data_IF_481623870203
#
_entry.id   IF_481623870203
#
_cell.length_a   1.000
_cell.length_b   1.000
_cell.length_c   1.000
_cell.angle_alpha   90.00
_cell.angle_beta   90.00
_cell.angle_gamma   90.00
#
_symmetry.space_group_name_H-M   'P 1'
#
loop_
_entity.id
_entity.type
_entity.pdbx_description
1 polymer ?
#
# COMPACT_ATOMS: atom_id res chain seq x y z
N UNK A 1 -25.11 30.26 -3.22
CA UNK A 1 -24.24 30.08 -1.70
C UNK A 1 -23.04 29.24 -1.87
N UNK A 2 -22.08 29.73 -1.41
CA UNK A 2 -20.78 29.05 -1.65
C UNK A 2 -20.85 27.74 -0.54
N UNK A 3 -20.79 26.80 -0.72
CA UNK A 3 -20.51 26.09 0.42
C UNK A 3 -19.19 26.28 0.29
N UNK A 4 -18.97 27.06 1.58
CA UNK A 4 -17.28 26.49 2.30
C UNK A 4 -17.04 25.80 3.04
N UNK A 5 -16.87 24.44 2.46
CA UNK A 5 -16.31 23.46 3.40
C UNK A 5 -15.50 23.97 4.30
N UNK A 6 -15.56 22.80 5.35
CA UNK A 6 -14.62 22.88 6.55
C UNK A 6 -13.20 22.40 6.80
N UNK A 7 -12.34 23.43 6.93
CA UNK A 7 -10.65 23.08 6.55
C UNK A 7 -10.32 22.08 5.73
N UNK A 8 -10.95 22.68 4.43
CA UNK A 8 -10.91 21.45 3.06
C UNK A 8 -11.44 20.22 3.22
N UNK A 9 -13.03 20.25 3.33
CA UNK A 9 -13.67 18.87 4.10
C UNK A 9 -14.96 19.17 3.77
N UNK A 10 -15.78 18.57 3.39
CA UNK A 10 -17.11 18.88 2.87
C UNK A 10 -17.61 19.78 3.77
N UNK A 11 -17.62 19.20 5.28
CA UNK A 11 -18.41 19.84 6.50
C UNK A 11 -17.95 19.90 7.75
N UNK A 12 -17.94 20.23 8.89
CA UNK A 12 -17.39 20.29 10.13
C UNK A 12 -17.36 18.76 11.02
N UNK A 13 -18.70 17.93 11.01
CA UNK A 13 -18.82 16.72 10.92
C UNK A 13 -17.66 15.36 10.21
N UNK A 14 -17.28 15.90 9.52
CA UNK A 14 -16.94 15.40 8.23
C UNK A 14 -15.03 15.55 9.05
N UNK A 15 -14.42 16.71 8.78
CA UNK A 15 -13.24 16.80 9.44
C UNK A 15 -13.18 16.50 10.95
N UNK A 16 -13.67 16.65 11.75
CA UNK A 16 -13.56 16.30 12.71
C UNK A 16 -13.85 14.84 13.59
N UNK A 17 -14.52 14.17 12.65
CA UNK A 17 -14.46 12.18 12.55
C UNK A 17 -13.11 12.28 11.95
N UNK A 18 -12.31 12.80 11.01
CA UNK A 18 -11.55 12.49 10.14
C UNK A 18 -10.38 12.69 11.58
N UNK A 19 -10.20 13.91 11.98
CA UNK A 19 -8.99 14.38 13.01
C UNK A 19 -9.62 13.18 14.00
N UNK A 20 -10.56 13.11 14.37
CA UNK A 20 -10.80 12.23 15.74
C UNK A 20 -9.83 10.89 15.76
N UNK A 21 -10.15 10.43 14.55
CA UNK A 21 -9.71 8.75 14.15
C UNK A 21 -8.41 8.73 13.46
N UNK A 22 -7.49 9.99 13.16
CA UNK A 22 -6.02 9.88 13.00
C UNK A 22 -5.39 10.60 13.92
N UNK A 23 -5.59 11.02 15.26
CA UNK A 23 -5.22 11.46 16.04
C UNK A 23 -4.82 11.03 17.60
N UNK A 24 -5.39 9.48 17.59
CA UNK A 24 -4.80 8.21 18.42
C UNK A 24 -4.19 7.11 17.55
N UNK A 25 -3.29 6.89 17.92
CA UNK A 25 -2.25 5.73 17.26
C UNK A 25 -3.24 4.57 16.86
N UNK A 26 -3.79 3.70 17.90
CA UNK A 26 -4.35 2.58 18.04
C UNK A 26 -5.87 2.62 17.26
N UNK A 27 -6.41 4.15 16.98
CA UNK A 27 -7.49 3.95 16.26
C UNK A 27 -7.08 4.55 14.92
N UNK A 28 -6.14 4.71 14.48
CA UNK A 28 -5.63 5.42 13.22
C UNK A 28 -5.15 3.97 12.55
N UNK A 29 -4.44 3.38 13.38
CA UNK A 29 -4.10 1.85 13.10
C UNK A 29 -5.48 1.33 12.69
N UNK A 30 -6.28 1.00 13.21
CA UNK A 30 -7.59 0.03 12.99
C UNK A 30 -8.24 0.36 12.23
N UNK A 31 -8.70 1.68 12.27
CA UNK A 31 -8.90 2.72 10.55
C UNK A 31 -8.39 2.47 9.78
N UNK A 32 -7.21 2.28 9.34
CA UNK A 32 -5.85 2.38 8.15
C UNK A 32 -6.47 0.74 7.87
N UNK A 33 -6.28 -0.02 8.64
CA UNK A 33 -6.35 -1.62 8.03
C UNK A 33 -7.88 -1.73 7.96
N UNK A 34 -8.37 -1.23 8.13
CA UNK A 34 -9.97 -1.11 7.28
C UNK A 34 -10.36 -0.46 6.24
N UNK A 35 -9.36 -0.27 5.53
CA UNK A 35 -9.49 0.82 5.01
C UNK A 35 -8.51 0.00 3.73
N UNK A 36 -7.08 -0.76 4.16
CA UNK A 36 -6.34 -1.73 3.08
C UNK A 36 -7.24 -2.90 3.06
N UNK A 37 -8.19 -3.72 3.72
CA UNK A 37 -8.79 -4.71 3.61
C UNK A 37 -10.38 -4.44 3.09
N UNK A 38 -10.90 -3.13 3.04
CA UNK A 38 -11.54 -2.83 2.05
C UNK A 38 -11.32 -2.17 0.57
N UNK A 39 -9.87 -1.87 0.29
CA UNK A 39 -9.41 -1.18 -0.85
C UNK A 39 -9.95 -1.55 -2.36
N UNK A 40 -9.80 -3.21 -2.43
CA UNK A 40 -10.62 -4.01 -3.91
C UNK A 40 -11.95 -3.94 -3.69
N UNK A 41 -13.01 -3.48 -2.86
CA UNK A 41 -14.47 -3.50 -2.49
C UNK A 41 -14.29 -1.96 -2.79
N UNK A 42 -13.63 -1.03 -2.84
CA UNK A 42 -13.65 0.10 -3.16
C UNK A 42 -14.37 0.99 -1.80
N UNK A 43 -14.42 2.78 -1.93
CA UNK A 43 -14.62 3.74 -0.89
C UNK A 43 -16.31 3.72 -0.46
N UNK A 44 -16.95 3.08 -1.18
CA UNK A 44 -18.31 2.85 -0.25
C UNK A 44 -18.51 2.11 0.70
N UNK A 45 -17.53 0.63 0.24
CA UNK A 45 -17.83 -0.38 1.38
C UNK A 45 -16.72 0.26 2.25
N UNK A 46 -15.71 0.64 2.42
CA UNK A 46 -14.94 1.42 3.09
C UNK A 46 -15.57 2.19 4.22
N UNK A 47 -16.22 2.67 3.55
CA UNK A 47 -17.13 4.69 4.12
C UNK A 47 -17.86 3.50 5.22
N UNK A 48 -18.91 2.65 4.82
CA UNK A 48 -19.91 1.73 5.54
C UNK A 48 -18.78 1.00 7.05
N UNK A 49 -17.72 0.54 6.63
CA UNK A 49 -17.40 -0.41 7.38
C UNK A 49 -16.72 0.33 8.71
N UNK A 50 -16.04 2.24 8.43
CA UNK A 50 -15.26 2.67 9.01
C UNK A 50 -16.36 3.56 10.06
N UNK A 51 -17.88 3.84 9.02
CA UNK A 51 -19.39 4.29 10.00
C UNK A 51 -19.79 3.05 11.25
N UNK A 52 -19.44 1.93 10.82
CA UNK A 52 -20.02 0.53 11.52
C UNK A 52 -19.32 0.92 12.62
N UNK A 53 -17.73 1.03 12.97
CA UNK A 53 -16.62 0.90 13.76
C UNK A 53 -16.78 2.38 14.41
N UNK A 54 -17.36 3.47 13.64
CA UNK A 54 -17.70 4.74 14.70
C UNK A 54 -18.89 4.62 15.65
N UNK A 55 -19.81 3.69 14.85
CA UNK A 55 -21.25 3.92 15.39
C UNK A 55 -21.42 2.84 16.85
N UNK A 56 -20.49 1.58 16.57
CA UNK A 56 -20.20 0.87 17.64
C UNK A 56 -19.40 1.66 18.98
N UNK A 57 -18.58 2.23 19.03
CA UNK A 57 -17.57 2.84 19.60
C UNK A 57 -18.46 4.11 20.06
N UNK A 58 -19.37 4.22 19.77
CA UNK A 58 -20.60 5.51 20.29
C UNK A 58 -21.59 4.62 20.80
N UNK A 59 -21.82 3.49 20.61
CA UNK A 59 -22.95 2.37 21.59
C UNK A 59 -22.15 2.23 23.03
N UNK A 60 -20.98 2.66 23.17
CA UNK A 60 -20.35 1.98 24.22
C UNK A 60 -20.46 3.60 25.06
N UNK A 61 -20.34 4.66 24.68
CA UNK A 61 -20.17 5.94 25.42
C UNK A 61 -21.77 6.68 25.70
N UNK A 62 -22.64 6.36 24.89
CA UNK A 62 -23.58 6.66 25.18
C UNK A 62 -24.25 5.77 25.99
N UNK A 63 -24.99 5.94 27.15
CA UNK A 63 -25.87 4.80 27.72
C UNK A 63 -27.22 4.60 27.15
N UNK A 64 -27.71 3.79 27.19
CA UNK A 64 -28.95 3.28 26.42
C UNK A 64 -30.22 4.20 27.02
N UNK A 65 -29.95 5.33 27.37
CA UNK A 65 -31.52 6.21 27.63
C UNK A 65 -31.61 7.14 26.13
N UNK A 66 -32.27 7.29 25.63
CA UNK A 66 -32.69 8.18 24.24
C UNK A 66 -33.13 9.46 25.08
N UNK A 67 -32.60 10.55 24.43
CA UNK A 67 -32.26 11.79 25.28
C UNK A 67 -31.70 12.86 24.22
N UNK A 68 -32.04 14.21 24.43
CA UNK A 68 -31.51 15.31 23.85
C UNK A 68 -29.98 14.82 23.06
N UNK A 69 -28.90 14.20 24.10
CA UNK A 69 -27.78 14.14 23.54
C UNK A 69 -27.48 13.32 22.56
N UNK A 70 -28.40 12.19 23.18
CA UNK A 70 -28.42 10.93 22.10
C UNK A 70 -29.00 11.50 20.94
N UNK A 71 -30.18 12.55 20.38
CA UNK A 71 -30.28 12.46 19.34
C UNK A 71 -29.30 13.76 18.71
N UNK A 72 -28.85 14.53 19.28
CA UNK A 72 -28.14 15.35 18.83
C UNK A 72 -26.71 14.72 18.22
N UNK A 73 -25.87 13.47 18.83
CA UNK A 73 -24.65 12.72 18.58
C UNK A 73 -25.50 12.43 17.39
N UNK A 74 -26.39 11.64 17.12
CA UNK A 74 -26.70 10.56 15.87
C UNK A 74 -27.10 11.66 15.06
N UNK A 75 -27.64 12.73 14.97
CA UNK A 75 -27.65 13.69 14.02
C UNK A 75 -26.78 13.89 13.34
N UNK A 76 -25.47 14.30 14.33
CA UNK A 76 -24.12 14.83 14.07
C UNK A 76 -23.15 13.61 13.04
N UNK A 77 -23.37 12.73 13.53
CA UNK A 77 -23.06 11.41 12.83
C UNK A 77 -23.71 11.18 11.57
N UNK A 78 -24.63 11.48 11.45
CA UNK A 78 -25.32 11.20 9.81
C UNK A 78 -25.29 12.67 9.05
N UNK A 79 -24.66 13.65 9.63
CA UNK A 79 -23.72 14.09 8.45
C UNK A 79 -22.31 14.15 8.32
N UNK A 80 -21.83 13.09 8.72
CA UNK A 80 -20.63 12.74 8.38
C UNK A 80 -20.67 12.32 7.28
N UNK A 81 -19.43 13.00 5.71
CA UNK A 81 -19.07 11.62 4.55
C UNK A 81 -18.11 10.90 4.43
N UNK A 82 -19.28 9.85 4.86
CA UNK A 82 -18.50 8.55 4.99
C UNK A 82 -17.42 8.11 3.71
N UNK A 83 -17.85 8.62 2.47
CA UNK A 83 -16.62 8.75 1.53
C UNK A 83 -15.80 9.54 1.23
N UNK A 84 -15.66 10.82 1.78
CA UNK A 84 -14.75 11.31 2.26
C UNK A 84 -14.01 10.97 2.49
N UNK A 85 -14.32 10.55 4.13
CA UNK A 85 -13.73 9.69 5.54
C UNK A 85 -12.86 8.90 4.74
N UNK A 86 -13.44 7.85 4.22
CA UNK A 86 -12.99 7.07 3.25
C UNK A 86 -12.26 6.88 2.30
N UNK A 87 -12.25 7.79 1.49
CA UNK A 87 -11.36 8.48 0.81
C UNK A 87 -9.96 8.89 1.04
N UNK A 88 -9.96 9.50 2.32
CA UNK A 88 -8.89 9.73 2.96
C UNK A 88 -7.71 9.00 3.29
N UNK A 89 -8.34 7.95 3.74
CA UNK A 89 -7.72 6.54 4.62
C UNK A 89 -7.14 5.92 3.26
N UNK A 90 -8.07 5.70 2.18
CA UNK A 90 -7.42 4.72 1.16
C UNK A 90 -6.39 5.97 0.22
N UNK A 91 -6.57 6.54 0.01
CA UNK A 91 -5.19 7.80 -0.54
C UNK A 91 -3.90 7.38 -0.08
N UNK A 92 -3.85 7.42 1.52
CA UNK A 92 -2.66 6.65 2.34
C UNK A 92 -2.34 5.30 2.18
N UNK A 93 -3.01 4.37 2.28
CA UNK A 93 -2.88 2.99 1.47
C UNK A 93 -2.28 2.80 0.26
N UNK A 94 -3.05 3.80 -0.45
CA UNK A 94 -2.68 3.27 -1.91
C UNK A 94 -1.16 4.49 -2.26
N UNK A 95 -0.74 5.72 -1.01
CA UNK A 95 0.46 5.92 -1.13
C UNK A 95 1.28 5.27 -0.83
N UNK A 96 0.95 4.09 0.70
CA UNK A 96 2.03 2.99 0.96
C UNK A 96 2.79 2.14 -0.31
N UNK A 97 1.35 1.79 -0.61
CA UNK A 97 1.45 0.77 -1.91
C UNK A 97 2.27 1.54 -3.50
N UNK A 98 2.08 2.56 -3.41
CA UNK A 98 2.88 3.20 -4.85
C UNK A 98 4.35 3.31 -4.24
N UNK A 99 4.74 3.63 -3.12
CA UNK A 99 6.57 3.80 -2.60
C UNK A 99 6.96 2.38 -2.28
N UNK A 100 6.58 1.31 -1.60
CA UNK A 100 6.90 0.28 -1.95
C UNK A 100 7.30 -0.34 -3.11
N UNK A 101 6.03 -0.47 -4.04
CA UNK A 101 6.51 -0.57 -5.28
C UNK A 101 7.43 -0.19 -6.18
N UNK A 102 7.60 1.16 -5.56
CA UNK A 102 9.10 2.07 -6.21
C UNK A 102 10.37 1.99 -6.01
N UNK A 103 10.42 1.51 -4.45
CA UNK A 103 11.31 0.67 -4.00
C UNK A 103 11.84 -0.57 -4.70
N UNK A 104 10.70 -1.89 -4.39
CA UNK A 104 10.51 -2.91 -5.42
C UNK A 104 11.38 -2.92 -6.09
N UNK A 105 10.72 -2.03 -7.19
CA UNK A 105 11.15 -2.04 -8.65
C UNK A 105 12.71 -1.64 -8.91
N UNK A 106 13.18 -0.28 -7.79
CA UNK A 106 14.59 0.09 -8.06
C UNK A 106 15.71 -0.87 -7.15
N UNK A 107 15.23 -1.77 -6.44
CA UNK A 107 15.50 -2.87 -5.93
C UNK A 107 16.28 -4.03 -7.03
N UNK A 108 15.22 -4.48 -7.28
CA UNK A 108 15.04 -5.43 -8.44
C UNK A 108 15.60 -4.80 -9.51
N UNK A 109 15.96 -3.83 -9.86
CA UNK A 109 17.22 -3.38 -11.00
C UNK A 109 18.33 -3.56 -10.51
N UNK A 110 18.75 -3.12 -9.45
CA UNK A 110 19.75 -3.44 -8.52
C UNK A 110 20.47 -4.52 -8.79
N UNK A 111 19.55 -5.51 -8.58
CA UNK A 111 19.89 -7.30 -8.57
C UNK A 111 20.29 -7.19 -10.09
N UNK A 112 18.92 -6.63 -10.55
CA UNK A 112 19.66 -7.09 -12.51
C UNK A 112 20.54 -6.65 -13.27
N UNK A 113 20.97 -5.68 -12.54
CA UNK A 113 22.26 -5.20 -13.03
C UNK A 113 23.47 -6.22 -12.74
N UNK A 114 23.55 -7.10 -11.99
CA UNK A 114 24.57 -7.90 -12.05
C UNK A 114 24.40 -9.38 -12.73
N UNK A 115 23.26 -9.52 -13.21
CA UNK A 115 23.02 -10.62 -14.88
C UNK A 115 23.82 -10.40 -15.55
N UNK A 116 23.90 -9.35 -16.45
CA UNK A 116 24.26 -9.36 -17.25
C UNK A 116 25.60 -8.46 -17.36
N UNK A 117 27.29 -9.05 -17.35
CA UNK A 117 28.30 -8.11 -16.89
C UNK A 117 29.61 -8.75 -18.53
N UNK A 118 30.62 -8.47 -18.24
CA UNK A 118 31.75 -8.45 -19.11
C UNK A 118 32.02 -9.47 -19.85
N UNK A 119 31.22 -10.56 -19.23
CA UNK A 119 31.82 -11.97 -19.51
C UNK A 119 30.39 -13.21 -20.15
N UNK A 120 29.76 -12.05 -19.62
CA UNK A 120 28.33 -12.88 -20.60
C UNK A 120 28.21 -12.94 -22.22
N UNK A 121 28.10 -14.09 -22.73
CA UNK A 121 28.42 -13.92 -23.89
C UNK A 121 27.03 -13.27 -25.00
N UNK A 122 27.27 -12.64 -25.62
CA UNK A 122 25.88 -12.26 -26.91
C UNK A 122 24.73 -13.42 -27.67
N UNK A 123 25.47 -14.71 -27.28
CA UNK A 123 24.58 -15.98 -27.67
C UNK A 123 23.90 -16.00 -25.94
N UNK A 124 24.27 -15.69 -25.08
CA UNK A 124 23.71 -15.58 -23.41
C UNK A 124 22.67 -14.22 -23.66
N UNK A 125 22.84 -13.41 -23.98
CA UNK A 125 22.37 -11.97 -23.77
C UNK A 125 20.86 -12.25 -25.10
N UNK A 126 21.36 -12.94 -26.18
CA UNK A 126 19.42 -13.03 -26.95
C UNK A 126 19.08 -14.13 -26.45
N UNK A 127 19.57 -15.15 -25.70
CA UNK A 127 18.86 -16.64 -25.11
C UNK A 127 17.82 -15.87 -23.82
N UNK A 128 18.56 -14.94 -22.78
CA UNK A 128 17.96 -14.33 -22.26
C UNK A 128 16.48 -13.26 -22.73
N UNK A 129 17.00 -12.41 -23.43
CA UNK A 129 16.11 -11.35 -24.10
C UNK A 129 14.79 -12.58 -24.38
N UNK A 130 15.25 -13.51 -25.17
CA UNK A 130 14.24 -14.23 -26.42
C UNK A 130 13.11 -15.02 -24.77
N UNK A 131 13.88 -15.12 -23.76
CA UNK A 131 13.48 -16.08 -22.63
C UNK A 131 12.55 -15.02 -21.92
N UNK A 132 12.84 -13.84 -21.64
CA UNK A 132 11.83 -13.08 -21.09
C UNK A 132 10.99 -12.25 -22.02
N UNK A 133 10.68 -12.21 -22.93
CA UNK A 133 9.74 -11.87 -24.29
C UNK A 133 8.83 -12.98 -24.47
N UNK A 134 9.22 -13.85 -24.40
CA UNK A 134 8.65 -15.17 -24.78
C UNK A 134 7.92 -15.89 -23.14
N UNK A 135 8.12 -15.51 -21.99
CA UNK A 135 7.49 -15.92 -20.94
C UNK A 135 8.17 -17.47 -20.49
N UNK A 136 9.45 -17.53 -20.66
CA UNK A 136 10.17 -18.80 -20.71
C UNK A 136 10.82 -19.19 -19.29
N UNK A 137 9.56 -20.09 -18.37
CA UNK A 137 9.70 -19.90 -17.51
C UNK A 137 10.99 -20.20 -16.82
N UNK A 138 11.85 -20.80 -17.46
CA UNK A 138 13.01 -21.97 -17.18
C UNK A 138 13.90 -20.57 -16.61
N UNK A 139 13.81 -19.20 -17.48
CA UNK A 139 14.58 -18.27 -17.69
C UNK A 139 14.46 -17.56 -16.38
N UNK A 140 12.25 -17.22 -16.45
CA UNK A 140 12.09 -16.19 -15.35
C UNK A 140 12.47 -17.09 -13.71
N UNK A 141 12.34 -17.98 -13.94
CA UNK A 141 13.09 -18.79 -12.58
C UNK A 141 14.42 -18.95 -12.02
N UNK A 142 15.01 -18.85 -12.87
CA UNK A 142 16.38 -18.50 -12.48
C UNK A 142 16.71 -16.74 -12.88
N UNK A 143 16.29 -15.58 -12.86
CA UNK A 143 16.35 -14.58 -12.19
C UNK A 143 16.59 -14.09 -11.09
N UNK A 144 17.18 -13.37 -10.56
CA UNK A 144 17.32 -12.70 -8.92
C UNK A 144 16.28 -12.88 -8.58
N UNK A 145 15.95 -13.21 -7.21
CA UNK A 145 14.33 -13.01 -6.35
C UNK A 145 14.74 -11.87 -5.15
N UNK A 146 13.81 -11.49 -4.71
CA UNK A 146 14.10 -10.43 -3.60
C UNK A 146 14.69 -10.78 -2.47
N UNK A 147 15.71 -10.54 -1.95
CA UNK A 147 16.41 -10.97 -0.78
C UNK A 147 16.13 -9.90 0.81
N UNK A 148 14.62 -10.25 1.21
CA UNK A 148 14.42 -9.38 2.26
C UNK A 148 14.27 -10.03 3.19
N UNK A 149 15.00 -11.26 3.82
CA UNK A 149 14.71 -12.41 4.87
C UNK A 149 16.20 -11.75 5.60
N UNK A 150 16.90 -11.04 5.52
CA UNK A 150 17.92 -11.09 6.73
C UNK A 150 18.77 -12.29 6.21
N UNK A 151 19.06 -13.24 4.93
CA UNK A 151 19.44 -13.81 5.56
C UNK A 151 21.64 -13.81 5.57
N UNK A 152 22.03 -12.95 5.02
CA UNK A 152 23.51 -12.53 5.07
C UNK A 152 23.47 -10.83 5.29
N UNK A 153 24.26 -10.77 6.24
CA UNK A 153 25.10 -9.72 7.08
C UNK A 153 24.90 -8.57 5.97
N UNK A 154 24.14 -7.54 5.92
CA UNK A 154 23.73 -6.41 5.39
C UNK A 154 22.68 -6.59 4.75
N UNK A 155 21.80 -7.81 4.42
CA UNK A 155 20.86 -7.83 3.67
C UNK A 155 19.56 -6.95 4.66
N UNK A 156 18.42 -6.20 4.02
CA UNK A 156 17.53 -6.08 4.65
C UNK A 156 16.72 -6.73 4.60
N UNK A 157 15.99 -6.92 6.21
CA UNK A 157 14.72 -7.47 6.49
C UNK A 157 13.54 -6.99 5.73
N UNK A 158 12.14 -7.47 5.71
CA UNK A 158 11.06 -7.02 5.17
C UNK A 158 11.07 -5.36 6.09
N UNK A 159 11.34 -6.46 7.37
CA UNK A 159 10.31 -5.12 8.58
C UNK A 159 11.32 -3.57 8.29
N UNK A 160 12.96 -3.83 7.69
CA UNK A 160 13.45 -2.85 7.81
C UNK A 160 13.11 -1.84 6.15
N UNK A 161 12.71 -2.63 4.95
CA UNK A 161 12.40 -1.85 4.16
C UNK A 161 10.87 -1.22 4.26
N UNK A 162 9.86 -1.61 5.35
CA UNK A 162 8.84 -0.72 5.46
C UNK A 162 9.23 0.32 6.33
N UNK A 163 10.09 -0.16 7.47
CA UNK A 163 10.94 1.38 8.68
C UNK A 163 11.25 2.16 6.98
N UNK A 164 12.54 1.91 6.64
CA UNK A 164 12.32 2.46 5.81
C UNK A 164 11.59 3.89 4.68
N UNK A 165 11.07 3.16 4.48
CA UNK A 165 9.62 3.80 3.33
C UNK A 165 8.36 4.27 4.14
N UNK A 166 8.44 4.61 5.67
CA UNK A 166 7.61 5.29 6.27
C UNK A 166 6.27 4.12 5.92
N UNK A 167 6.01 3.15 6.50
CA UNK A 167 5.42 1.82 6.08
C UNK A 167 5.37 1.17 7.60
N UNK A 168 3.68 0.91 7.40
CA UNK A 168 3.12 0.30 8.98
C UNK A 168 3.57 -1.06 8.77
N UNK A 169 4.27 -1.88 9.75
CA UNK A 169 4.74 -3.19 9.90
C UNK A 169 3.40 -3.99 10.25
N UNK A 170 2.33 -4.08 9.45
CA UNK A 170 1.84 -4.81 10.58
C UNK A 170 1.39 -6.21 9.98
N UNK A 171 1.78 -6.91 11.73
CA UNK A 171 1.90 -8.28 11.82
C UNK A 171 -0.03 -8.95 11.51
N UNK A 172 -0.17 -8.44 10.64
CA UNK A 172 -1.73 -9.09 10.42
C UNK A 172 -2.05 -9.74 9.15
N UNK A 173 -1.01 -9.57 8.36
CA UNK A 173 -1.28 -10.15 7.26
C UNK A 173 -1.40 -9.16 6.01
N UNK A 174 -1.03 -8.12 5.58
CA UNK A 174 -0.57 -6.84 4.66
C UNK A 174 0.22 -7.91 3.42
N UNK A 175 -0.19 -9.09 3.45
CA UNK A 175 0.19 -9.98 2.14
C UNK A 175 0.63 -8.88 1.06
N UNK A 176 -0.69 -8.08 0.64
CA UNK A 176 -0.74 -7.32 -0.50
C UNK A 176 0.42 -6.40 -0.73
N UNK A 177 1.36 -5.27 0.60
CA UNK A 177 2.41 -4.86 0.21
C UNK A 177 3.94 -5.70 -0.04
N UNK A 178 4.00 -6.86 0.39
CA UNK A 178 5.33 -7.77 0.13
C UNK A 178 4.80 -8.20 -1.41
N UNK A 179 3.64 -8.82 -1.69
CA UNK A 179 3.32 -9.02 -2.95
C UNK A 179 3.89 -8.07 -4.15
N UNK A 180 3.14 -6.91 -3.94
CA UNK A 180 3.64 -5.40 -4.40
C UNK A 180 5.03 -5.00 -4.64
N UNK A 181 5.74 -5.73 -3.56
CA UNK A 181 7.10 -5.52 -3.88
C UNK A 181 7.93 -6.24 -4.40
N UNK A 182 7.38 -7.71 -4.01
CA UNK A 182 8.18 -9.10 -5.31
C UNK A 182 7.86 -8.89 -6.72
N UNK A 183 6.41 -8.51 -6.99
CA UNK A 183 6.20 -8.10 -8.25
C UNK A 183 6.70 -7.03 -9.21
N UNK A 184 7.06 -5.77 -8.20
CA UNK A 184 7.76 -4.86 -8.43
C UNK A 184 9.42 -5.29 -8.71
N UNK A 185 9.71 -5.72 -8.00
CA UNK A 185 11.02 -6.74 -7.93
C UNK A 185 11.19 -6.99 -9.33
N UNK A 186 10.71 -8.15 -9.64
CA UNK A 186 10.76 -9.18 -11.01
C UNK A 186 10.74 -8.23 -11.96
N UNK A 187 9.98 -7.24 -12.05
CA UNK A 187 9.85 -6.36 -13.49
C UNK A 187 10.73 -5.86 -13.11
N UNK A 188 11.37 -5.28 -12.19
CA UNK A 188 12.66 -4.27 -12.18
C UNK A 188 13.77 -4.95 -12.66
N UNK A 189 14.28 -6.26 -12.32
CA UNK A 189 15.25 -7.23 -12.73
C UNK A 189 15.00 -7.25 -14.59
N UNK A 190 14.04 -8.14 -15.24
CA UNK A 190 13.37 -7.73 -16.40
C UNK A 190 14.16 -6.94 -17.08
N UNK A 191 13.45 -5.39 -16.54
CA UNK A 191 13.51 -4.43 -17.26
C UNK A 191 15.23 -4.17 -17.80
N UNK A 192 16.27 -4.37 -16.58
CA UNK A 192 17.56 -4.24 -16.32
C UNK A 192 17.71 -5.01 -17.23
N UNK A 193 18.12 -6.37 -16.96
CA UNK A 193 18.07 -7.17 -17.68
C UNK A 193 18.11 -7.64 -19.65
N UNK A 194 16.89 -6.75 -19.27
CA UNK A 194 16.53 -6.71 -21.02
C UNK A 194 17.38 -5.42 -21.31
N UNK A 195 17.16 -4.56 -20.47
CA UNK A 195 17.77 -3.20 -21.49
C UNK A 195 19.60 -3.28 -21.69
N UNK A 196 20.58 -4.28 -20.57
CA UNK A 196 21.62 -4.47 -20.69
C UNK A 196 22.22 -5.54 -22.08
N UNK A 197 21.65 -6.45 -21.95
CA UNK A 197 21.12 -7.25 -23.33
C UNK A 197 20.79 -6.67 -24.68
N UNK A 198 19.75 -6.12 -24.39
CA UNK A 198 19.65 -4.62 -25.98
C UNK A 198 21.10 -3.97 -25.94
N UNK A 199 21.33 -2.80 -24.87
CA UNK A 199 23.01 -2.37 -25.11
C UNK A 199 23.87 -3.36 -25.96
N UNK A 200 24.36 -4.39 -25.54
CA UNK A 200 25.64 -5.59 -25.82
C UNK A 200 25.45 -5.63 -26.95
N UNK A 201 24.17 -6.11 -27.56
CA UNK A 201 23.78 -6.78 -29.11
C UNK A 201 23.82 -5.86 -30.42
N UNK A 202 23.67 -3.97 -29.61
CA UNK A 202 23.52 -3.14 -30.95
C UNK A 202 25.18 -2.69 -31.19
#
# INVERSE_FOLDING_TARGET
MTDAGYNGWSNYPTWATHLWLTNDQGTSEQVTDLAAQGAKQGRAFVGDAIREYVTDLMAYAVADEAGLHSDLLTYAVEQVDWHEVAGAFLADVEAEACRIEARGYDDGKGAGSWVVDGNTSDEACAALLRGIEEGDRAILDALPMPQVGGEWAGDPTWTEVLREEDCADADDGRGDLFDVYCDAFARGVEAQVTNDCRVRLS
#
